data_IF_382441633965
#
_entry.id   IF_382441633965
#
_cell.length_a   1.000
_cell.length_b   1.000
_cell.length_c   1.000
_cell.angle_alpha   90.00
_cell.angle_beta   90.00
_cell.angle_gamma   90.00
#
_symmetry.space_group_name_H-M   'P 1'
#
loop_
_entity.id
_entity.type
_entity.pdbx_description
1 polymer ?
#
# COMPACT_ATOMS: atom_id res chain seq x y z
N UNK A 1 15.05 20.60 -54.47
CA UNK A 1 14.70 21.03 -53.65
C UNK A 1 13.99 21.26 -52.55
N UNK A 2 14.71 20.80 -51.20
CA UNK A 2 14.11 20.35 -49.92
C UNK A 2 13.17 19.51 -49.71
N UNK A 3 13.32 18.47 -49.61
CA UNK A 3 12.45 17.76 -48.57
C UNK A 3 12.84 17.89 -46.87
N UNK A 4 11.55 18.31 -46.20
CA UNK A 4 11.11 17.98 -45.27
C UNK A 4 11.06 17.00 -44.50
N UNK A 5 11.90 16.75 -43.46
CA UNK A 5 12.00 15.60 -42.57
C UNK A 5 11.17 16.64 -40.89
N UNK A 6 10.16 15.56 -40.86
CA UNK A 6 9.48 15.91 -39.39
C UNK A 6 10.36 14.85 -38.56
N UNK A 7 10.91 15.15 -37.71
CA UNK A 7 11.44 14.75 -36.85
C UNK A 7 10.51 13.96 -36.03
N UNK A 8 9.88 13.03 -35.60
CA UNK A 8 8.88 13.06 -34.35
C UNK A 8 9.80 12.68 -33.30
N UNK A 9 9.74 13.62 -32.00
CA UNK A 9 10.85 13.18 -31.40
C UNK A 9 9.60 12.45 -29.78
N UNK A 10 9.79 11.19 -30.04
CA UNK A 10 8.87 10.43 -28.86
C UNK A 10 9.56 10.37 -27.66
N UNK A 11 9.04 12.33 -26.73
CA UNK A 11 9.48 11.89 -25.48
C UNK A 11 8.84 10.91 -24.41
N UNK A 12 9.51 10.21 -24.32
CA UNK A 12 8.94 8.62 -23.23
C UNK A 12 9.09 9.39 -21.96
N UNK A 13 8.35 9.65 -21.43
CA UNK A 13 8.00 9.66 -20.07
C UNK A 13 8.19 8.62 -19.20
N UNK A 14 9.27 8.59 -18.71
CA UNK A 14 9.89 7.79 -17.45
C UNK A 14 8.85 8.10 -16.38
N UNK A 15 7.88 7.72 -16.14
CA UNK A 15 7.46 7.57 -14.55
C UNK A 15 8.63 6.68 -13.72
N UNK A 16 9.44 7.15 -13.00
CA UNK A 16 10.20 6.60 -12.02
C UNK A 16 9.02 7.10 -10.95
N UNK A 17 8.99 5.91 -11.18
CA UNK A 17 7.86 5.11 -9.53
C UNK A 17 9.05 5.48 -8.56
N UNK A 18 9.19 6.76 -7.52
CA UNK A 18 9.95 6.18 -6.47
C UNK A 18 9.50 5.84 -5.72
N UNK A 19 9.32 4.61 -5.49
CA UNK A 19 9.58 3.36 -4.67
C UNK A 19 10.13 3.08 -3.19
N UNK A 20 9.36 3.55 -2.29
CA UNK A 20 9.58 3.81 -1.09
C UNK A 20 10.28 5.45 -0.37
N UNK A 21 9.34 6.15 -1.25
CA UNK A 21 9.54 7.70 -0.61
C UNK A 21 8.18 7.69 -0.07
N UNK A 22 7.85 8.22 1.06
CA UNK A 22 6.97 8.65 1.73
C UNK A 22 6.16 9.37 1.02
N UNK A 23 5.14 9.28 0.26
CA UNK A 23 3.57 9.83 0.18
C UNK A 23 2.07 10.35 0.79
N UNK A 24 1.94 11.26 0.31
CA UNK A 24 0.43 11.92 1.30
C UNK A 24 -0.62 10.94 0.56
N UNK A 25 -1.18 10.65 1.21
CA UNK A 25 -2.90 9.82 0.78
C UNK A 25 -3.77 10.41 1.34
N UNK A 26 -4.89 11.08 0.35
CA UNK A 26 -6.13 11.33 0.88
C UNK A 26 -7.05 10.39 0.15
N UNK A 27 -8.27 10.45 1.11
CA UNK A 27 -9.53 9.54 1.00
C UNK A 27 -9.66 9.17 -0.33
N UNK A 28 -9.81 10.47 -1.31
CA UNK A 28 -10.35 10.99 -2.88
C UNK A 28 -9.50 9.48 -3.41
N UNK A 29 -8.09 9.78 -3.34
CA UNK A 29 -7.17 8.69 -4.22
C UNK A 29 -7.16 7.44 -3.75
N UNK A 30 -8.03 6.87 -2.92
CA UNK A 30 -7.88 5.03 -2.14
C UNK A 30 -8.28 4.23 -3.35
N UNK A 31 -9.03 5.09 -4.20
CA UNK A 31 -9.68 4.28 -5.30
C UNK A 31 -8.72 3.83 -6.43
N UNK A 32 -8.00 4.72 -6.46
CA UNK A 32 -6.71 4.65 -7.61
C UNK A 32 -6.10 3.72 -7.10
N UNK A 33 -5.15 3.32 -5.89
CA UNK A 33 -4.94 2.57 -5.07
C UNK A 33 -5.10 1.45 -5.03
N UNK A 34 -6.72 1.34 -4.99
CA UNK A 34 -7.07 -0.10 -4.81
C UNK A 34 -7.03 -0.54 -6.51
N UNK A 35 -7.26 -0.19 -8.00
CA UNK A 35 -7.22 0.11 -8.80
C UNK A 35 -6.25 -1.00 -9.38
N UNK A 36 -4.82 -0.58 -8.64
CA UNK A 36 -3.17 -1.21 -8.78
C UNK A 36 -3.86 -2.75 -8.72
N UNK A 37 -4.54 -3.11 -7.85
CA UNK A 37 -4.43 -4.59 -7.81
C UNK A 37 -5.15 -5.34 -8.50
N UNK A 38 -5.93 -4.71 -9.96
CA UNK A 38 -6.06 -5.44 -10.84
C UNK A 38 -4.97 -6.08 -11.85
N UNK A 39 -3.49 -5.52 -11.82
CA UNK A 39 -1.98 -5.65 -12.55
C UNK A 39 -1.31 -6.48 -11.43
N UNK A 40 -1.95 -6.71 -10.27
CA UNK A 40 -1.23 -7.95 -9.05
C UNK A 40 -2.18 -7.68 -8.03
N UNK A 41 -2.51 -8.64 -7.16
CA UNK A 41 -2.65 -8.68 -5.79
C UNK A 41 -1.93 -7.70 -4.72
N UNK A 42 -2.67 -6.44 -3.90
CA UNK A 42 -2.56 -5.44 -3.24
C UNK A 42 -2.49 -5.97 -1.38
N UNK A 43 -2.10 -5.98 -0.68
CA UNK A 43 -1.94 -6.52 0.26
C UNK A 43 -1.77 -4.82 1.38
N UNK A 44 -2.56 -4.37 1.23
CA UNK A 44 -2.69 -2.61 2.21
C UNK A 44 -2.62 -3.27 3.44
N UNK A 45 -0.88 -2.70 4.16
CA UNK A 45 -1.17 -2.86 6.17
C UNK A 45 -1.26 -1.36 6.64
N UNK A 46 -2.38 -1.32 6.94
CA UNK A 46 -2.80 -0.04 8.15
C UNK A 46 -2.27 -0.33 9.80
N UNK A 47 -1.57 0.77 9.62
CA UNK A 47 -0.58 0.78 10.82
C UNK A 47 -0.84 2.70 11.70
N UNK A 48 -0.20 2.70 12.54
CA UNK A 48 0.29 4.37 13.29
C UNK A 48 1.49 3.83 14.24
N UNK A 49 1.76 4.96 14.20
CA UNK A 49 3.44 5.41 15.03
C UNK A 49 3.21 4.77 16.54
N UNK A 50 1.89 4.86 17.01
CA UNK A 50 1.43 4.27 18.08
C UNK A 50 0.77 3.19 18.74
N UNK A 51 1.42 2.32 17.98
CA UNK A 51 0.65 1.09 17.57
C UNK A 51 1.39 0.04 18.08
N UNK A 52 1.96 -0.75 18.64
CA UNK A 52 2.74 -1.29 19.56
C UNK A 52 2.88 -2.85 19.18
N UNK A 53 1.96 -3.37 18.40
CA UNK A 53 2.11 -4.50 17.53
C UNK A 53 2.13 -4.36 15.72
N UNK A 54 2.01 -2.48 15.31
CA UNK A 54 2.21 -3.03 13.86
C UNK A 54 3.06 -3.22 13.32
N UNK A 55 4.18 -3.13 13.76
CA UNK A 55 5.77 -3.56 13.35
C UNK A 55 6.18 -5.23 13.42
N UNK A 56 5.69 -5.51 14.41
CA UNK A 56 5.56 -7.07 14.52
C UNK A 56 4.69 -7.69 12.59
N UNK A 57 3.51 -7.06 12.91
CA UNK A 57 2.87 -7.81 12.05
C UNK A 57 3.37 -6.80 10.51
N UNK A 58 4.25 -6.11 10.14
CA UNK A 58 4.83 -5.46 9.06
C UNK A 58 5.99 -6.58 8.87
N UNK A 59 6.57 -6.65 9.80
CA UNK A 59 7.27 -7.72 9.80
C UNK A 59 7.58 -9.46 8.89
N UNK A 60 5.58 -9.91 9.74
CA UNK A 60 5.39 -11.23 8.81
C UNK A 60 4.72 -10.58 7.89
N UNK A 61 3.97 -9.58 7.36
CA UNK A 61 3.67 -9.63 5.69
C UNK A 61 4.82 -9.23 4.93
N UNK A 62 5.89 -8.43 5.24
CA UNK A 62 7.38 -8.46 5.03
C UNK A 62 8.04 -9.74 4.19
N UNK A 63 7.76 -10.57 6.01
CA UNK A 63 8.66 -11.61 5.25
C UNK A 63 7.85 -13.00 4.65
N UNK A 64 6.76 -12.48 4.59
CA UNK A 64 5.80 -13.24 3.10
C UNK A 64 5.59 -13.16 1.91
N UNK A 65 5.94 -11.37 2.11
CA UNK A 65 5.36 -11.33 0.34
C UNK A 65 6.90 -11.07 -0.21
N UNK A 66 8.36 -11.84 0.22
CA UNK A 66 9.70 -12.50 -0.22
C UNK A 66 9.75 -13.19 -0.53
N UNK A 67 8.39 -14.00 -0.53
CA UNK A 67 8.52 -15.20 -0.64
C UNK A 67 7.13 -15.10 -1.81
N UNK A 68 6.66 -14.24 -2.09
CA UNK A 68 5.26 -14.01 -3.00
C UNK A 68 5.55 -12.77 -3.60
N UNK A 69 6.44 -12.49 -4.55
CA UNK A 69 6.77 -11.50 -4.93
C UNK A 69 5.61 -10.70 -6.47
N UNK A 70 4.67 -11.98 -6.38
CA UNK A 70 3.36 -11.36 -7.08
C UNK A 70 2.61 -10.88 -6.62
N UNK A 71 2.55 -10.64 -5.25
CA UNK A 71 1.80 -9.37 -4.87
C UNK A 71 2.45 -8.21 -3.83
N UNK A 72 1.67 -7.09 -4.51
CA UNK A 72 2.22 -5.66 -3.94
C UNK A 72 1.49 -5.42 -2.35
N UNK A 73 2.42 -4.74 -1.80
CA UNK A 73 2.59 -4.11 -0.71
C UNK A 73 2.07 -2.51 -1.08
N UNK A 74 1.34 -2.12 0.71
CA UNK A 74 1.43 -0.65 0.66
C UNK A 74 1.38 -0.44 1.70
N UNK A 75 2.42 0.14 2.86
CA UNK A 75 2.04 0.55 4.10
C UNK A 75 1.03 2.04 4.21
N UNK A 76 0.40 1.89 4.95
CA UNK A 76 -0.23 3.44 4.86
C UNK A 76 -0.50 3.65 6.62
N UNK A 77 0.27 4.78 7.04
CA UNK A 77 0.12 5.09 8.21
C UNK A 77 -1.14 6.22 8.60
N UNK A 78 -1.91 6.15 9.44
CA UNK A 78 -2.97 6.94 9.51
C UNK A 78 -2.53 8.06 10.61
N UNK A 79 -1.10 8.38 10.98
CA UNK A 79 -0.71 9.67 11.38
C UNK A 79 -0.68 10.37 10.39
N UNK A 80 -0.95 11.91 10.59
CA UNK A 80 -0.49 12.93 9.65
C UNK A 80 0.67 13.17 8.90
N UNK A 81 0.41 13.37 8.02
CA UNK A 81 1.18 13.26 6.98
C UNK A 81 2.05 14.56 7.17
N UNK A 82 1.81 15.85 7.73
CA UNK A 82 2.35 17.04 7.15
C UNK A 82 2.77 17.27 8.65
N UNK A 83 2.22 16.49 9.17
CA UNK A 83 2.87 16.63 11.36
C UNK A 83 3.73 15.86 11.47
N UNK A 84 3.79 14.35 11.09
CA UNK A 84 4.60 12.91 11.74
C UNK A 84 5.45 13.24 10.24
N UNK A 85 5.36 13.63 9.35
CA UNK A 85 6.16 12.55 8.41
C UNK A 85 7.56 12.21 8.72
N UNK A 86 8.77 13.23 9.17
CA UNK A 86 9.90 12.55 9.11
C UNK A 86 10.02 11.41 10.68
N UNK A 87 9.05 11.27 11.58
CA UNK A 87 9.17 10.37 12.61
C UNK A 87 8.13 8.90 11.61
N UNK A 88 7.49 9.07 10.92
CA UNK A 88 6.56 7.89 10.02
C UNK A 88 7.82 7.30 9.21
N UNK A 89 8.68 8.17 8.48
CA UNK A 89 9.37 7.87 7.81
C UNK A 89 10.59 7.21 8.21
N UNK A 90 11.48 7.36 9.69
CA UNK A 90 12.55 6.48 10.45
C UNK A 90 12.15 5.79 11.20
N UNK A 91 10.11 5.47 11.33
CA UNK A 91 9.67 4.17 11.71
C UNK A 91 9.33 2.76 10.29
N UNK A 92 9.44 3.62 9.16
CA UNK A 92 9.44 2.85 7.71
C UNK A 92 10.56 2.03 8.00
N UNK A 93 11.75 2.70 8.20
CA UNK A 93 13.09 2.70 7.20
C UNK A 93 13.76 1.67 8.46
N UNK A 94 13.00 1.56 9.66
CA UNK A 94 13.20 0.33 10.61
C UNK A 94 12.36 -0.90 10.46
N UNK A 95 11.53 -0.67 9.53
CA UNK A 95 10.65 -2.04 9.41
C UNK A 95 11.33 -2.99 8.05
N UNK A 96 12.62 -2.61 7.53
CA UNK A 96 12.94 -3.55 6.76
C UNK A 96 12.40 -3.72 5.32
N UNK A 97 11.49 -3.01 4.46
CA UNK A 97 10.47 -2.89 4.03
C UNK A 97 11.16 -3.27 2.58
N UNK A 98 11.27 -4.02 1.87
CA UNK A 98 11.62 -3.97 -0.21
C UNK A 98 11.32 -2.73 -0.83
N UNK A 99 11.79 -2.76 -1.48
CA UNK A 99 12.16 -1.17 -2.22
C UNK A 99 10.58 -0.65 -3.03
N UNK A 100 10.19 -2.11 -3.29
CA UNK A 100 9.09 -1.72 -4.05
C UNK A 100 8.04 -1.87 -3.47
N UNK A 101 7.91 -1.84 -1.93
CA UNK A 101 6.58 -1.23 -1.10
C UNK A 101 6.62 0.51 -1.26
N UNK A 102 4.82 0.82 -1.41
CA UNK A 102 4.62 2.02 -1.51
C UNK A 102 4.34 2.22 -0.28
N UNK A 103 4.78 3.68 0.56
CA UNK A 103 4.56 3.98 1.38
C UNK A 103 3.80 5.18 1.49
N UNK A 104 2.59 5.46 2.20
CA UNK A 104 1.63 6.30 2.04
C UNK A 104 1.57 6.63 4.16
N UNK A 105 1.08 7.91 4.07
CA UNK A 105 0.49 8.83 5.27
C UNK A 105 -0.69 9.43 5.38
N UNK A 106 -1.69 9.73 6.15
CA UNK A 106 -2.85 9.56 5.94
C UNK A 106 -2.73 11.96 5.75
N UNK A 107 -2.80 12.17 4.71
CA UNK A 107 -3.21 13.72 3.91
C UNK A 107 -4.78 14.21 3.73
N UNK A 108 -5.86 13.34 4.92
CA UNK A 108 -7.08 13.67 5.15
C UNK A 108 -6.79 14.90 6.84
N UNK A 109 -7.37 16.15 6.46
CA UNK A 109 -7.42 16.60 7.76
C UNK A 109 -8.16 16.21 8.73
N UNK A 110 -9.38 15.35 8.61
CA UNK A 110 -10.10 14.51 9.48
C UNK A 110 -10.00 12.59 8.86
N UNK A 111 -9.46 12.11 9.70
CA UNK A 111 -8.55 10.49 9.71
C UNK A 111 -9.59 9.57 9.34
N UNK A 112 -10.80 10.12 9.62
CA UNK A 112 -12.01 9.27 9.32
C UNK A 112 -12.49 9.04 7.99
N UNK A 113 -11.99 9.85 7.47
CA UNK A 113 -12.25 10.02 5.81
C UNK A 113 -11.18 8.73 5.31
N UNK A 114 -10.26 9.01 5.03
CA UNK A 114 -9.22 8.16 4.77
C UNK A 114 -9.77 6.54 5.61
N UNK A 115 -9.67 6.46 6.72
CA UNK A 115 -10.38 5.26 7.16
C UNK A 115 -11.70 4.82 6.65
N UNK A 116 -12.56 5.52 6.35
CA UNK A 116 -13.75 4.64 5.77
C UNK A 116 -13.24 4.75 3.78
N UNK A 117 -12.67 5.51 3.68
CA UNK A 117 -12.30 5.13 2.24
C UNK A 117 -11.12 3.55 1.83
N UNK A 118 -10.56 3.08 3.63
CA UNK A 118 -9.76 2.33 2.98
C UNK A 118 -10.47 0.72 3.21
N UNK A 119 -11.79 0.92 4.33
CA UNK A 119 -12.63 0.04 4.95
C UNK A 119 -13.46 0.48 5.83
N UNK A 120 -14.35 0.87 4.97
CA UNK A 120 -16.08 1.29 5.41
C UNK A 120 -16.30 0.77 6.71
N UNK A 121 -16.36 -0.81 7.02
CA UNK A 121 -16.70 -1.73 8.32
C UNK A 121 -15.52 -1.55 9.67
N UNK A 122 -14.49 -0.79 8.92
CA UNK A 122 -12.76 -0.80 9.93
C UNK A 122 -13.35 0.03 10.83
N UNK A 123 -13.17 0.19 12.34
CA UNK A 123 -13.57 0.64 13.77
C UNK A 123 -12.04 1.78 14.05
N UNK A 124 -11.13 1.49 13.44
CA UNK A 124 -10.09 1.55 13.80
C UNK A 124 -9.09 1.08 14.73
N UNK A 125 -9.43 -0.05 15.04
CA UNK A 125 -8.74 -1.21 15.50
C UNK A 125 -6.98 -1.70 14.90
N UNK A 126 -6.21 -1.29 15.39
CA UNK A 126 -4.65 -1.91 14.30
C UNK A 126 -3.79 -2.87 14.86
N UNK A 127 -3.21 -3.15 14.23
CA UNK A 127 -2.91 -3.23 12.89
C UNK A 127 -4.10 -3.52 12.09
N UNK A 128 -4.47 -3.31 10.45
CA UNK A 128 -5.59 -3.43 9.45
C UNK A 128 -4.80 -3.54 8.77
N UNK A 129 -5.30 -5.29 8.85
CA UNK A 129 -4.55 -5.22 6.89
C UNK A 129 -5.49 -5.86 5.83
N UNK A 130 -6.03 -5.12 4.76
CA UNK A 130 -7.02 -5.62 3.90
C UNK A 130 -6.21 -5.68 2.04
N UNK A 131 -6.83 -7.23 2.13
CA UNK A 131 -6.34 -7.80 0.65
C UNK A 131 -7.64 -7.28 -0.40
N UNK A 132 -6.86 -6.94 -1.49
CA UNK A 132 -7.44 -6.67 -2.41
C UNK A 132 -6.89 -7.80 -3.85
N UNK A 133 -8.04 -8.82 -4.15
CA UNK A 133 -7.30 -9.83 -5.49
C UNK A 133 -7.78 -8.81 -6.42
N UNK A 134 -7.43 -9.88 -7.78
CA UNK A 134 -7.39 -8.83 -9.39
C UNK A 134 -8.51 -8.81 -9.29
N UNK A 135 -9.26 -9.30 -9.36
CA UNK A 135 -10.95 -9.11 -9.68
C UNK A 135 -11.77 -7.53 -9.02
N UNK A 136 -10.79 -7.23 -7.63
CA UNK A 136 -11.50 -6.39 -6.77
C UNK A 136 -12.00 -6.70 -5.62
N UNK A 137 -12.32 -8.08 -5.41
CA UNK A 137 -12.87 -8.93 -4.34
C UNK A 137 -11.76 -8.38 -3.03
N UNK A 138 -12.58 -7.74 -2.13
CA UNK A 138 -11.87 -7.43 -0.80
C UNK A 138 -11.99 -8.32 0.56
N UNK A 139 -11.12 -8.89 1.39
CA UNK A 139 -11.02 -8.97 2.51
C UNK A 139 -10.10 -8.81 3.27
N UNK A 140 -10.12 -8.38 4.61
CA UNK A 140 -9.96 -7.28 5.90
C UNK A 140 -9.94 -8.23 7.33
N UNK A 141 -8.33 -8.19 7.91
CA UNK A 141 -8.19 -8.88 8.95
C UNK A 141 -7.22 -7.95 10.16
N UNK A 142 -8.08 -7.84 11.18
CA UNK A 142 -7.11 -7.29 12.34
C UNK A 142 -5.87 -7.99 12.88
N UNK A 143 -5.53 -7.50 13.67
CA UNK A 143 -4.04 -7.91 14.59
C UNK A 143 -3.35 -8.78 13.94
N UNK A 144 -2.45 -9.29 14.64
CA UNK A 144 -1.22 -10.27 13.96
C UNK A 144 -1.72 -11.25 13.10
N UNK A 145 -0.83 -10.78 11.81
CA UNK A 145 -1.38 -12.31 10.56
C UNK A 145 -0.50 -13.29 10.51
N UNK A 146 -0.99 -14.45 10.69
CA UNK A 146 -0.15 -15.60 10.58
C UNK A 146 -0.06 -16.24 9.14
N UNK A 147 1.17 -16.66 9.20
CA UNK A 147 1.15 -17.22 7.49
C UNK A 147 0.39 -17.85 6.89
N UNK A 148 -0.42 -19.15 7.59
CA UNK A 148 -1.84 -19.44 7.41
C UNK A 148 -3.08 -18.40 6.24
N UNK A 149 -3.42 -17.31 7.40
CA UNK A 149 -4.05 -16.23 6.78
C UNK A 149 -3.72 -15.53 5.53
N UNK A 150 -1.93 -15.48 5.41
CA UNK A 150 -1.82 -14.41 4.34
C UNK A 150 -1.42 -15.61 3.07
N UNK A 151 -1.74 -16.63 3.23
CA UNK A 151 -1.08 -18.15 1.81
C UNK A 151 -2.91 -18.21 1.76
N UNK A 152 -3.60 -17.93 2.42
CA UNK A 152 -4.72 -18.31 2.25
C UNK A 152 -5.81 -17.14 1.03
N UNK A 153 -5.17 -16.35 1.38
CA UNK A 153 -5.70 -14.59 0.79
C UNK A 153 -4.88 -15.21 -0.96
N UNK A 154 -4.19 -15.30 -1.23
CA UNK A 154 -2.84 -16.33 -1.84
C UNK A 154 -4.08 -17.49 -2.70
N UNK A 155 -4.64 -17.86 -2.16
CA UNK A 155 -5.16 -19.60 -2.92
C UNK A 155 -6.36 -19.14 -3.26
N UNK A 156 -7.04 -18.25 -2.42
CA UNK A 156 -8.29 -17.32 -2.91
C UNK A 156 -8.13 -16.81 -4.06
N UNK A 157 -7.28 -16.47 -4.84
CA UNK A 157 -7.20 -15.83 -6.41
C UNK A 157 -7.25 -16.82 -7.59
N UNK A 158 -6.99 -18.08 -7.61
CA UNK A 158 -7.12 -19.52 -8.12
C UNK A 158 -8.27 -20.21 -8.55
N UNK A 159 -9.42 -19.72 -7.92
CA UNK A 159 -10.67 -20.31 -8.03
C UNK A 159 -11.87 -19.85 -8.70
N UNK A 160 -11.52 -19.26 -10.09
CA UNK A 160 -12.59 -18.63 -10.37
C UNK A 160 -11.73 -18.38 -11.73
#
# INVERSE_FOLDING_TARGET
MKRWFVLATLAVWCTSALAGALQPLRAADVARLFETAREQPLAIEIWSLDCGYCRENAAHLVAWQRRHPEVRVAMIAMDAYDENGAAIEQALAQMNLPSQVAQYANADAMPERLRAALDAGWRGELPRTVWIGRDGARDARSGLLTPAVLDRWLRGTGRR
#
